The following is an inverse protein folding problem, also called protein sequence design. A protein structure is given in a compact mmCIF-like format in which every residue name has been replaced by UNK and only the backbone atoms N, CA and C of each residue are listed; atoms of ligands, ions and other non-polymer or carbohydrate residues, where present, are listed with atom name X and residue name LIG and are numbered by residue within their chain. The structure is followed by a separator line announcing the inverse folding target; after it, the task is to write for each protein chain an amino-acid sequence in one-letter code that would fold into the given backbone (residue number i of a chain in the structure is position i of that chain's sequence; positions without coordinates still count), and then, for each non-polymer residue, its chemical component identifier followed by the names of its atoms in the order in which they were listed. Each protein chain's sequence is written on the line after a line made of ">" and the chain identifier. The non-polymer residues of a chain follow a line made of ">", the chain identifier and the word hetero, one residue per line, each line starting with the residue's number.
data_IF_481103283276
#
_entry.id   IF_481103283276
#
_cell.length_a   1.000
_cell.length_b   1.000
_cell.length_c   1.000
_cell.angle_alpha   90.00
_cell.angle_beta   90.00
_cell.angle_gamma   90.00
#
_symmetry.space_group_name_H-M   'P 1'
#
loop_
_entity.id
_entity.type
_entity.pdbx_description
1 polymer ?
#
# COMPACT_ATOMS: atom_id res chain seq x y z
N UNK A 1 42.80 -22.67 -26.22
CA UNK A 1 42.47 -21.48 -25.69
C UNK A 1 41.14 -21.08 -25.91
N UNK A 2 40.16 -21.70 -25.56
CA UNK A 2 38.74 -21.50 -25.68
C UNK A 2 38.44 -20.31 -24.66
N UNK A 3 38.03 -19.23 -25.47
CA UNK A 3 37.25 -17.75 -24.58
C UNK A 3 35.92 -18.04 -24.72
N UNK A 4 35.59 -18.19 -23.26
CA UNK A 4 34.24 -17.84 -22.57
C UNK A 4 33.06 -16.91 -23.05
N UNK A 5 32.79 -16.69 -23.69
CA UNK A 5 31.87 -15.27 -23.88
C UNK A 5 30.81 -15.52 -22.72
N UNK A 6 30.84 -14.58 -22.03
CA UNK A 6 29.75 -14.54 -20.95
C UNK A 6 28.48 -13.62 -21.55
N UNK A 7 27.83 -14.42 -22.14
CA UNK A 7 26.61 -13.23 -22.13
C UNK A 7 25.51 -13.01 -21.17
N UNK A 8 25.72 -12.12 -20.49
CA UNK A 8 24.53 -10.70 -19.40
C UNK A 8 23.42 -11.18 -19.96
N UNK A 9 22.51 -12.00 -19.46
CA UNK A 9 20.78 -11.99 -19.39
C UNK A 9 20.64 -10.90 -19.02
N UNK A 10 19.60 -10.17 -19.48
CA UNK A 10 18.96 -8.95 -19.21
C UNK A 10 18.22 -9.37 -17.70
N UNK A 11 18.91 -8.61 -16.52
CA UNK A 11 18.33 -8.75 -15.00
C UNK A 11 16.72 -8.79 -14.68
N UNK A 12 16.05 -10.17 -14.14
CA UNK A 12 14.81 -9.96 -14.75
C UNK A 12 14.33 -9.04 -13.71
N UNK A 13 13.14 -8.18 -13.17
CA UNK A 13 12.81 -7.54 -12.33
C UNK A 13 12.63 -8.30 -11.15
N UNK A 14 12.96 -7.53 -10.03
CA UNK A 14 13.09 -7.64 -8.69
C UNK A 14 11.51 -8.18 -8.01
N UNK A 15 11.74 -9.62 -7.61
CA UNK A 15 10.69 -9.75 -7.30
C UNK A 15 10.91 -10.64 -5.47
N UNK A 16 10.11 -9.74 -4.95
CA UNK A 16 9.99 -9.97 -3.81
C UNK A 16 10.11 -10.81 -2.58
N UNK A 17 11.20 -11.21 -1.91
CA UNK A 17 11.03 -13.16 -1.26
C UNK A 17 9.95 -13.33 -0.88
N UNK A 18 9.30 -12.87 -1.29
CA UNK A 18 7.45 -13.23 -0.20
C UNK A 18 6.73 -14.01 -1.44
N UNK A 19 6.78 -13.63 -2.39
CA UNK A 19 6.13 -14.24 -3.95
C UNK A 19 6.81 -15.79 -4.11
N UNK A 20 7.65 -16.34 -3.40
CA UNK A 20 8.10 -17.61 -3.41
C UNK A 20 7.03 -18.57 -3.03
N UNK A 21 5.92 -17.96 -2.35
CA UNK A 21 5.01 -18.90 -1.21
C UNK A 21 3.87 -19.00 -1.78
N UNK A 22 3.67 -19.29 -3.53
CA UNK A 22 2.37 -19.78 -3.61
C UNK A 22 2.30 -21.25 -3.78
N UNK A 23 2.55 -21.74 -2.77
CA UNK A 23 2.14 -23.43 -2.35
C UNK A 23 0.51 -23.25 -2.12
N UNK A 24 0.47 -24.54 -3.77
CA UNK A 24 -1.06 -25.24 -3.49
C UNK A 24 -1.42 -25.69 -2.31
N UNK A 25 -2.04 -24.68 -1.41
CA UNK A 25 -2.82 -25.20 -0.31
C UNK A 25 -4.49 -25.07 -0.50
N UNK A 26 -5.26 -25.60 -1.08
CA UNK A 26 -6.46 -26.03 -1.31
C UNK A 26 -6.62 -26.29 -0.06
N UNK A 27 -6.80 -25.33 0.69
CA UNK A 27 -8.03 -25.47 1.92
C UNK A 27 -8.24 -23.98 2.67
N UNK A 28 -9.52 -24.01 3.57
CA UNK A 28 -9.90 -22.75 3.66
C UNK A 28 -9.43 -21.51 3.53
N UNK A 29 -9.79 -21.34 2.26
CA UNK A 29 -9.93 -19.73 2.14
C UNK A 29 -11.63 -19.27 2.26
N UNK A 30 -11.60 -19.33 3.42
CA UNK A 30 -13.05 -18.89 3.93
C UNK A 30 -12.88 -17.71 3.99
N UNK A 31 -13.40 -17.11 2.73
CA UNK A 31 -13.78 -15.50 2.28
C UNK A 31 -14.25 -14.77 3.52
N UNK A 32 -13.51 -15.02 4.78
CA UNK A 32 -13.80 -13.59 6.00
C UNK A 32 -12.37 -12.49 5.22
N UNK A 33 -13.40 -11.65 5.72
CA UNK A 33 -13.02 -10.10 5.36
C UNK A 33 -12.97 -9.49 6.72
N UNK A 34 -11.68 -8.92 6.96
CA UNK A 34 -11.01 -7.78 8.44
C UNK A 34 -11.40 -6.60 8.10
N UNK A 35 -12.25 -5.87 8.63
CA UNK A 35 -12.55 -4.38 8.55
C UNK A 35 -11.85 -3.73 10.15
N UNK A 36 -11.08 -2.74 9.92
CA UNK A 36 -10.20 -2.03 10.76
C UNK A 36 -10.92 -0.71 10.34
N UNK A 37 -11.50 -0.68 11.74
CA UNK A 37 -11.92 0.93 11.81
C UNK A 37 -11.77 1.58 13.05
N UNK A 38 -11.23 2.92 13.35
CA UNK A 38 -11.11 3.50 14.62
C UNK A 38 -10.36 3.08 15.73
N UNK A 39 -9.30 1.73 15.24
CA UNK A 39 -8.84 0.88 16.23
C UNK A 39 -9.54 -0.08 16.31
N UNK A 40 -10.28 -0.26 16.08
CA UNK A 40 -11.49 -2.01 16.16
C UNK A 40 -11.78 -2.53 15.26
N UNK A 41 -11.21 -4.26 15.02
CA UNK A 41 -11.39 -4.98 14.59
C UNK A 41 -12.51 -5.34 14.14
N UNK A 42 -13.20 -6.12 13.06
CA UNK A 42 -14.38 -6.40 12.96
C UNK A 42 -14.36 -7.79 11.95
N UNK A 43 -14.26 -8.94 12.35
CA UNK A 43 -14.01 -10.44 11.30
C UNK A 43 -15.54 -9.96 10.94
N UNK A 44 -16.05 -11.01 9.76
CA UNK A 44 -17.06 -10.81 8.71
C UNK A 44 -16.87 -11.63 7.67
N UNK A 45 -17.81 -12.41 7.55
CA UNK A 45 -17.86 -13.33 6.54
C UNK A 45 -18.28 -13.09 5.44
N UNK A 46 -18.50 -13.54 3.92
CA UNK A 46 -18.88 -13.25 2.73
C UNK A 46 -20.41 -12.94 2.70
N UNK A 47 -21.44 -12.08 2.64
CA UNK A 47 -22.64 -12.05 2.86
C UNK A 47 -23.19 -11.03 3.50
N UNK A 48 -22.14 -10.77 4.59
CA UNK A 48 -22.26 -9.76 5.70
C UNK A 48 -22.49 -8.59 5.79
N UNK A 49 -23.11 -7.48 5.95
CA UNK A 49 -23.72 -6.32 5.53
C UNK A 49 -23.90 -5.95 7.17
N UNK A 50 -23.24 -4.76 6.65
CA UNK A 50 -21.90 -3.53 8.08
C UNK A 50 -22.66 -2.15 7.46
N UNK A 51 -23.25 -1.26 8.71
CA UNK A 51 -23.68 -0.48 8.30
C UNK A 51 -22.80 0.14 9.50
N UNK A 52 -22.01 1.53 8.71
CA UNK A 52 -21.17 2.62 9.29
C UNK A 52 -21.96 4.19 9.18
N UNK A 53 -21.24 5.05 10.41
CA UNK A 53 -22.02 5.61 10.77
C UNK A 53 -21.65 6.19 12.32
N UNK A 54 -22.30 7.83 12.50
CA UNK A 54 -21.99 7.95 13.79
C UNK A 54 -23.52 7.76 15.01
N UNK A 55 -24.38 7.64 14.02
CA UNK A 55 -26.01 7.55 14.70
C UNK A 55 -26.10 5.86 15.39
N UNK A 56 -26.99 6.02 16.14
CA UNK A 56 -27.72 4.79 16.75
C UNK A 56 -27.98 3.41 15.57
N UNK A 57 -27.65 2.31 15.99
CA UNK A 57 -27.97 0.88 14.74
C UNK A 57 -27.14 0.82 14.12
N UNK A 58 -25.99 1.72 13.60
CA UNK A 58 -24.64 0.87 13.26
C UNK A 58 -23.77 0.10 13.60
N UNK A 59 -23.21 -0.66 12.81
CA UNK A 59 -22.35 -1.56 13.88
C UNK A 59 -21.06 -1.07 13.40
N UNK A 60 -20.56 -0.24 12.51
CA UNK A 60 -19.36 0.35 12.82
C UNK A 60 -19.56 1.81 12.99
N UNK A 61 -19.75 2.07 14.68
CA UNK A 61 -20.15 3.79 15.10
C UNK A 61 -18.34 4.38 15.26
N UNK A 62 -18.55 5.66 14.56
CA UNK A 62 -17.32 6.49 14.61
C UNK A 62 -17.81 7.86 15.29
N UNK A 63 -17.09 8.57 15.84
CA UNK A 63 -17.46 9.84 16.24
C UNK A 63 -16.82 10.93 15.84
N UNK A 64 -16.67 11.00 14.93
CA UNK A 64 -16.07 12.20 13.41
C UNK A 64 -17.26 13.21 12.99
N UNK A 65 -17.12 14.36 13.36
CA UNK A 65 -18.38 14.92 12.65
C UNK A 65 -18.04 14.73 11.19
N UNK A 66 -17.42 14.19 10.53
CA UNK A 66 -17.71 14.11 8.92
C UNK A 66 -18.76 13.02 8.91
N UNK A 67 -19.02 12.31 9.95
CA UNK A 67 -19.57 10.76 9.59
C UNK A 67 -21.13 11.25 9.81
N UNK A 68 -22.12 10.70 8.56
CA UNK A 68 -23.39 10.96 8.74
C UNK A 68 -23.89 9.60 10.07
N UNK A 69 -25.15 10.21 10.25
CA UNK A 69 -26.29 9.30 11.18
C UNK A 69 -25.97 7.92 10.66
N UNK A 70 -26.63 7.79 9.21
CA UNK A 70 -25.73 6.59 8.82
C UNK A 70 -25.65 6.98 7.52
N UNK A 71 -23.87 6.21 7.35
CA UNK A 71 -23.21 6.94 6.13
C UNK A 71 -23.04 6.42 4.82
N UNK A 72 -22.48 4.92 5.25
CA UNK A 72 -22.41 3.87 4.04
C UNK A 72 -22.86 2.52 4.62
N UNK A 73 -23.19 1.74 3.60
CA UNK A 73 -23.06 0.15 3.71
C UNK A 73 -21.95 -0.13 3.44
N UNK A 74 -21.70 -1.09 3.90
CA UNK A 74 -20.52 -2.05 3.29
C UNK A 74 -21.03 -4.29 3.17
N UNK A 75 -21.08 -4.06 2.32
CA UNK A 75 -21.46 -5.68 1.70
C UNK A 75 -20.17 -6.10 1.58
N UNK A 76 -19.81 -7.68 2.28
CA UNK A 76 -18.64 -8.44 2.08
C UNK A 76 -19.18 -9.53 0.99
N UNK A 77 -17.73 -9.32 0.01
CA UNK A 77 -18.05 -10.11 -1.38
C UNK A 77 -16.56 -11.24 -0.87
N UNK A 78 -16.82 -12.08 -1.63
CA UNK A 78 -15.71 -13.39 -1.86
C UNK A 78 -13.74 -12.40 -2.27
N UNK A 79 -14.08 -11.38 -2.79
CA UNK A 79 -12.45 -11.04 -3.20
C UNK A 79 -12.62 -8.92 -2.57
N UNK A 80 -13.49 -9.12 -1.50
CA UNK A 80 -13.39 -7.82 -0.60
C UNK A 80 -14.79 -7.37 -0.01
N UNK A 81 -14.83 -5.88 -0.57
CA UNK A 81 -16.16 -5.65 0.16
C UNK A 81 -16.78 -4.69 -0.88
N UNK A 82 -17.50 -4.19 -1.42
CA UNK A 82 -18.73 -3.34 -1.40
C UNK A 82 -18.82 -2.22 -0.81
N UNK A 83 -18.55 -0.98 -0.75
CA UNK A 83 -18.75 0.05 -0.09
C UNK A 83 -19.88 0.89 -0.63
N UNK A 84 -21.33 1.16 -0.20
CA UNK A 84 -22.38 2.13 -1.03
C UNK A 84 -22.37 3.27 0.24
N UNK A 85 -22.38 4.61 -0.77
CA UNK A 85 -22.92 5.79 -0.21
C UNK A 85 -24.17 5.85 -0.02
N UNK A 86 -24.50 6.35 1.39
CA UNK A 86 -26.31 6.39 1.70
C UNK A 86 -26.48 7.45 2.07
N UNK A 87 -25.93 8.40 0.86
CA UNK A 87 -26.50 10.06 0.48
C UNK A 87 -25.82 10.55 1.59
N UNK A 88 -24.68 10.67 2.07
CA UNK A 88 -23.82 11.14 3.34
C UNK A 88 -23.43 12.40 3.09
N UNK A 89 -23.47 13.26 3.68
CA UNK A 89 -22.72 14.94 3.85
C UNK A 89 -22.06 14.94 3.43
N UNK A 90 -20.72 14.50 3.54
CA UNK A 90 -18.92 14.25 2.92
C UNK A 90 -18.58 12.78 2.33
N UNK A 91 -19.46 12.32 2.09
CA UNK A 91 -19.61 10.85 0.94
C UNK A 91 -18.17 10.26 1.35
N UNK A 92 -17.95 9.08 0.89
CA UNK A 92 -17.35 8.10 0.25
C UNK A 92 -16.25 8.10 -0.52
N UNK A 93 -14.94 8.00 -0.06
CA UNK A 93 -13.73 8.48 -0.96
C UNK A 93 -12.76 7.12 -1.18
N UNK A 94 -12.56 7.31 -2.82
CA UNK A 94 -11.47 5.75 -2.80
C UNK A 94 -10.67 6.76 -3.97
N UNK A 95 -9.55 6.74 -3.60
CA UNK A 95 -7.88 6.82 -4.33
C UNK A 95 -8.21 8.61 -5.03
N UNK A 96 -8.73 9.52 -3.77
CA UNK A 96 -9.11 10.78 -3.95
C UNK A 96 -10.26 11.39 -4.70
N UNK A 97 -11.14 10.24 -5.38
CA UNK A 97 -12.66 10.36 -6.09
C UNK A 97 -13.30 10.20 -5.10
N UNK A 98 -14.80 10.80 -5.40
CA UNK A 98 -15.83 10.48 -4.71
C UNK A 98 -16.60 9.54 -4.93
N UNK A 99 -16.84 8.57 -4.42
CA UNK A 99 -17.71 7.56 -5.28
C UNK A 99 -19.10 7.35 -4.58
N UNK A 100 -20.24 6.91 -5.28
CA UNK A 100 -21.28 6.99 -4.84
C UNK A 100 -21.06 4.99 -4.66
N UNK A 101 -20.56 4.09 -4.83
CA UNK A 101 -20.51 3.03 -4.76
C UNK A 101 -18.63 2.47 -5.06
N UNK A 102 -17.82 1.91 -4.53
CA UNK A 102 -17.06 1.29 -4.68
C UNK A 102 -16.45 0.23 -4.06
N UNK A 103 -15.53 -0.75 -4.80
CA UNK A 103 -15.01 -2.13 -4.66
C UNK A 103 -13.77 -1.53 -3.85
N UNK A 104 -13.42 -2.29 -2.82
CA UNK A 104 -12.05 -2.54 -1.92
C UNK A 104 -11.66 -4.07 -2.03
N UNK A 105 -9.98 -4.13 -2.16
CA UNK A 105 -9.83 -5.57 -2.15
C UNK A 105 -9.39 -5.43 -1.00
N UNK A 106 -8.86 -6.62 -0.16
CA UNK A 106 -7.89 -6.65 0.87
C UNK A 106 -6.75 -5.66 0.51
N UNK A 107 -5.79 -5.18 1.91
CA UNK A 107 -4.47 -4.45 1.61
C UNK A 107 -5.46 -3.30 0.91
N UNK A 108 -6.57 -2.81 0.50
CA UNK A 108 -7.12 -1.23 0.07
C UNK A 108 -7.21 -0.67 1.61
N UNK A 109 -7.88 0.54 1.25
CA UNK A 109 -8.41 1.33 1.80
C UNK A 109 -9.40 2.53 0.88
N UNK A 110 -10.14 2.85 2.05
CA UNK A 110 -11.41 3.33 1.54
C UNK A 110 -11.51 4.96 2.89
N UNK A 111 -12.24 6.38 2.54
CA UNK A 111 -12.48 7.07 3.26
C UNK A 111 -14.37 6.84 3.41
N UNK A 112 -14.37 7.02 5.10
CA UNK A 112 -16.39 7.30 4.91
C UNK A 112 -15.96 8.94 5.49
N UNK A 113 -16.67 9.47 4.91
CA UNK A 113 -16.34 11.13 5.36
C UNK A 113 -14.51 11.21 5.22
N UNK A 114 -14.42 11.34 6.98
CA UNK A 114 -12.15 11.33 6.72
C UNK A 114 -12.06 10.43 7.81
N UNK A 115 -12.76 9.35 8.22
CA UNK A 115 -12.33 7.98 8.57
C UNK A 115 -11.83 6.93 7.64
N UNK A 116 -10.61 6.51 7.79
CA UNK A 116 -10.16 5.50 7.28
C UNK A 116 -10.37 4.13 7.59
N UNK A 117 -11.53 3.52 6.42
CA UNK A 117 -12.06 1.68 6.88
C UNK A 117 -10.42 1.41 5.80
N UNK A 118 -9.71 0.38 6.42
CA UNK A 118 -9.35 -0.36 6.14
C UNK A 118 -9.48 -1.93 5.91
N UNK A 119 -9.29 -2.35 4.45
CA UNK A 119 -9.93 -3.73 4.28
C UNK A 119 -8.68 -5.23 4.31
N UNK A 120 -8.75 -5.63 4.99
CA UNK A 120 -7.59 -6.94 5.38
C UNK A 120 -8.41 -8.33 5.31
N UNK A 121 -7.51 -9.11 5.83
CA UNK A 121 -8.00 -10.74 5.69
C UNK A 121 -7.42 -11.33 7.08
N UNK A 122 -7.98 -12.12 8.56
CA UNK A 122 -7.13 -12.76 8.90
C UNK A 122 -5.81 -13.53 8.54
N UNK A 123 -5.05 -13.99 9.41
CA UNK A 123 -3.83 -14.19 8.81
C UNK A 123 -3.78 -15.64 8.57
N UNK A 124 -3.36 -16.44 7.49
CA UNK A 124 -3.51 -17.87 7.10
C UNK A 124 -2.52 -18.54 8.39
N UNK A 125 -2.70 -19.57 8.16
CA UNK A 125 -2.21 -20.71 9.13
C UNK A 125 -2.16 -20.32 10.54
N UNK A 126 -1.20 -20.54 11.02
CA UNK A 126 -1.34 -20.97 12.41
C UNK A 126 -0.48 -19.87 13.08
N UNK A 127 -0.76 -18.82 12.38
CA UNK A 127 -0.50 -16.89 13.21
C UNK A 127 -1.08 -16.90 14.43
N UNK A 128 -1.01 -16.87 15.24
CA UNK A 128 -1.60 -16.36 16.56
C UNK A 128 -2.52 -15.80 16.29
N UNK A 129 -4.02 -15.98 17.09
CA UNK A 129 -5.14 -15.39 17.29
C UNK A 129 -5.51 -14.17 17.08
N UNK A 130 -6.21 -13.43 16.35
CA UNK A 130 -6.48 -12.05 16.13
C UNK A 130 -5.32 -11.29 15.12
N UNK A 131 -4.04 -12.09 14.86
CA UNK A 131 -3.60 -11.38 13.65
C UNK A 131 -4.20 -10.93 12.29
N UNK A 132 -4.10 -9.76 11.77
CA UNK A 132 -4.73 -9.62 10.69
C UNK A 132 -3.10 -9.01 9.88
N UNK A 133 -3.78 -9.38 8.49
CA UNK A 133 -3.16 -9.10 7.30
C UNK A 133 -3.71 -8.12 6.34
N UNK A 134 -2.97 -7.30 6.29
CA UNK A 134 -3.47 -5.74 5.56
C UNK A 134 -1.96 -5.67 4.31
N UNK A 135 -2.67 -6.23 3.44
CA UNK A 135 -1.67 -5.73 2.06
C UNK A 135 -0.58 -7.21 2.59
N UNK A 136 0.96 -6.38 2.99
CA UNK A 136 2.06 -7.51 3.15
C UNK A 136 2.39 -7.46 4.64
N UNK A 137 1.26 -6.62 5.31
CA UNK A 137 1.57 -5.96 6.83
C UNK A 137 0.86 -7.05 7.65
N UNK A 138 1.99 -7.49 8.56
CA UNK A 138 0.98 -8.58 9.54
C UNK A 138 1.24 -7.84 10.72
N UNK A 139 -0.19 -7.81 11.82
CA UNK A 139 0.02 -7.33 12.54
C UNK A 139 -1.56 -7.89 13.84
N UNK A 140 -0.91 -7.32 15.13
CA UNK A 140 -1.91 -7.53 16.10
C UNK A 140 -2.05 -6.61 16.91
N UNK A 141 -1.32 -5.36 17.18
CA UNK A 141 -0.80 -4.24 17.68
C UNK A 141 -2.12 -3.31 17.33
N UNK A 142 -2.26 -2.85 18.59
CA UNK A 142 -3.72 -1.64 18.39
C UNK A 142 -2.74 -0.65 17.80
N UNK A 143 -1.41 -0.41 18.46
CA UNK A 143 -0.42 0.51 17.57
C UNK A 143 -0.21 0.34 16.45
N UNK A 144 0.27 -0.57 15.73
CA UNK A 144 0.15 -0.49 14.33
C UNK A 144 -0.95 -0.39 13.49
N UNK A 145 -2.34 -0.66 14.18
CA UNK A 145 -3.49 -0.49 13.56
C UNK A 145 -3.93 1.29 13.34
N UNK A 146 -3.51 1.80 14.13
CA UNK A 146 -3.43 3.38 14.09
C UNK A 146 -2.29 4.01 13.09
N UNK A 147 -1.11 3.93 13.71
CA UNK A 147 -0.41 3.60 12.44
C UNK A 147 -0.99 3.27 11.07
N UNK A 148 -1.50 2.03 10.58
CA UNK A 148 -1.81 1.95 9.31
C UNK A 148 -3.10 2.55 8.48
N UNK A 149 -4.09 3.47 9.77
CA UNK A 149 -5.18 4.43 9.54
C UNK A 149 -4.78 5.54 9.06
N UNK A 150 -3.48 6.15 10.24
CA UNK A 150 -2.86 7.40 9.95
C UNK A 150 -1.84 7.54 8.22
N UNK A 151 -1.53 6.15 7.96
CA UNK A 151 -1.07 6.10 6.75
C UNK A 151 -1.89 5.79 5.71
N UNK A 152 -3.15 5.54 5.95
CA UNK A 152 -4.19 5.39 4.71
C UNK A 152 -4.89 7.10 4.40
N UNK A 153 -4.63 7.84 5.57
CA UNK A 153 -5.23 8.99 5.38
C UNK A 153 -4.18 9.86 5.17
N UNK A 154 -2.94 9.60 5.36
CA UNK A 154 -1.34 10.43 4.46
C UNK A 154 -1.34 10.21 2.90
N UNK A 155 -2.17 8.89 2.61
CA UNK A 155 -1.93 8.51 1.32
C UNK A 155 -2.88 9.00 0.19
N UNK A 156 -4.06 9.72 0.79
CA UNK A 156 -5.03 10.64 0.03
C UNK A 156 -4.35 12.40 -0.12
N UNK A 157 -3.35 12.60 0.30
CA UNK A 157 -2.41 13.88 -0.45
C UNK A 157 -1.40 13.29 -1.00
N UNK A 158 -1.59 14.55 -1.81
CA UNK A 158 -0.28 14.45 -2.79
C UNK A 158 0.78 15.34 -2.22
N UNK A 159 1.65 14.53 -1.74
CA UNK A 159 2.67 14.99 -0.77
C UNK A 159 3.52 14.36 -0.36
N UNK A 160 4.79 14.60 -0.38
CA UNK A 160 6.02 13.49 -0.11
C UNK A 160 5.72 12.91 0.93
N UNK A 161 6.07 11.49 1.03
CA UNK A 161 5.88 10.78 2.68
C UNK A 161 7.31 11.27 3.65
N UNK A 162 7.45 11.53 4.72
CA UNK A 162 8.94 10.55 5.15
C UNK A 162 8.89 9.78 6.48
N UNK A 163 9.18 8.80 6.12
CA UNK A 163 8.94 7.44 7.59
C UNK A 163 10.64 7.15 8.16
N UNK A 164 10.27 7.33 9.16
CA UNK A 164 11.43 7.03 10.14
C UNK A 164 11.10 5.83 10.88
N UNK A 165 12.14 4.74 11.35
CA UNK A 165 12.39 3.86 12.09
C UNK A 165 13.44 2.78 12.24
N UNK A 166 13.68 2.14 13.23
CA UNK A 166 14.91 1.24 13.17
C UNK A 166 14.88 0.49 12.12
N UNK A 167 16.00 0.05 11.95
CA UNK A 167 16.66 -0.93 10.33
C UNK A 167 15.38 -2.00 11.34
N UNK A 168 14.85 -2.84 9.57
CA UNK A 168 13.70 -3.90 9.98
C UNK A 168 12.72 -3.37 10.33
N UNK A 169 12.43 -2.44 10.82
CA UNK A 169 10.78 -1.76 10.83
C UNK A 169 9.90 -1.76 10.03
N UNK A 170 10.16 -2.30 9.12
CA UNK A 170 9.07 -2.86 7.93
C UNK A 170 8.65 -1.03 6.66
N UNK A 171 9.63 -0.30 6.96
CA UNK A 171 9.70 0.96 6.79
C UNK A 171 9.02 0.23 4.89
N UNK A 172 9.58 -0.06 4.08
CA UNK A 172 9.45 -0.96 2.52
C UNK A 172 8.29 -0.79 2.80
N UNK A 173 7.36 -2.09 3.87
CA UNK A 173 5.94 -2.61 3.68
C UNK A 173 4.71 -1.27 4.00
N UNK A 174 5.23 -0.21 4.87
CA UNK A 174 4.82 1.01 5.20
C UNK A 174 4.76 1.65 3.97
N UNK A 175 5.73 2.02 3.19
CA UNK A 175 6.00 3.17 1.99
C UNK A 175 4.75 2.23 1.25
N UNK A 176 4.76 0.68 0.70
CA UNK A 176 4.01 -0.03 -0.01
C UNK A 176 2.43 0.45 0.17
N UNK A 177 2.45 0.45 1.70
CA UNK A 177 0.68 0.51 1.93
C UNK A 177 0.38 1.90 1.49
N UNK A 178 1.06 3.20 1.89
CA UNK A 178 1.15 4.41 1.37
C UNK A 178 0.61 3.99 -0.27
N UNK A 179 1.28 3.81 -1.04
CA UNK A 179 1.49 3.65 -2.36
C UNK A 179 0.09 2.70 -2.64
N UNK A 180 -0.02 2.04 -2.24
CA UNK A 180 -1.95 1.33 -2.44
C UNK A 180 -3.14 1.27 -1.86
N UNK A 181 -2.99 2.62 -0.50
CA UNK A 181 -4.15 3.50 -0.33
C UNK A 181 -4.23 4.54 -0.90
N UNK A 182 -3.09 5.28 -1.43
CA UNK A 182 -3.52 6.52 -2.77
C UNK A 182 -3.88 6.61 -3.74
N UNK A 183 -4.29 7.56 -4.45
CA UNK A 183 -4.90 7.82 -5.04
C UNK A 183 -4.01 7.16 -7.02
N UNK A 184 -2.99 7.11 -6.58
CA UNK A 184 -1.67 6.28 -7.56
C UNK A 184 -1.53 4.86 -7.35
N UNK A 185 -2.34 4.37 -6.92
CA UNK A 185 -2.31 3.04 -6.76
C UNK A 185 -2.31 2.09 -7.59
N UNK A 186 -2.79 2.58 -8.80
CA UNK A 186 -3.06 1.90 -10.14
C UNK A 186 -1.40 2.13 -10.73
N UNK A 187 -0.77 3.09 -10.55
CA UNK A 187 0.82 3.64 -11.34
C UNK A 187 1.77 2.44 -10.62
N UNK A 188 3.03 2.95 -11.45
CA UNK A 188 3.99 2.18 -11.16
C UNK A 188 4.39 2.01 -9.74
N UNK A 189 5.18 1.35 -9.08
CA UNK A 189 6.01 1.31 -7.85
C UNK A 189 7.51 0.89 -8.02
N UNK A 190 8.03 2.11 -7.87
CA UNK A 190 9.50 2.19 -8.16
C UNK A 190 10.11 1.88 -6.73
N UNK A 191 10.95 1.27 -6.35
CA UNK A 191 11.73 1.33 -5.37
C UNK A 191 13.37 0.94 -5.23
N UNK A 192 13.94 1.65 -5.11
CA UNK A 192 15.29 2.07 -4.59
C UNK A 192 16.11 2.12 -3.76
N UNK A 193 16.96 1.29 -3.06
CA UNK A 193 18.05 1.75 -2.06
C UNK A 193 18.85 2.69 -2.26
N UNK A 194 19.11 3.09 -2.13
CA UNK A 194 20.30 4.53 -1.99
C UNK A 194 21.19 4.42 -0.86
N UNK A 195 21.68 3.30 -0.36
CA UNK A 195 22.81 2.59 0.10
C UNK A 195 23.68 1.56 -0.45
N UNK A 196 23.11 0.90 -1.57
CA UNK A 196 23.12 0.07 -2.48
C UNK A 196 23.98 0.85 -3.86
N UNK A 197 23.88 2.03 -4.00
CA UNK A 197 24.12 2.73 -5.23
C UNK A 197 25.58 3.16 -4.75
N UNK A 198 26.56 3.31 -5.69
CA UNK A 198 27.77 3.61 -5.85
C UNK A 198 27.63 5.38 -6.21
N UNK A 199 28.00 6.26 -5.59
CA UNK A 199 27.97 8.08 -5.49
C UNK A 199 28.01 8.34 -6.96
N UNK A 200 28.92 7.45 -7.91
CA UNK A 200 29.24 7.85 -9.16
C UNK A 200 27.86 7.70 -10.37
N UNK A 201 27.38 6.43 -9.53
CA UNK A 201 26.39 5.83 -10.18
C UNK A 201 24.92 6.49 -9.56
N UNK A 202 24.87 7.10 -8.83
CA UNK A 202 23.63 7.58 -7.75
C UNK A 202 22.55 8.38 -9.07
N UNK A 203 23.36 9.75 -9.29
CA UNK A 203 22.60 10.26 -10.34
C UNK A 203 22.01 9.85 -11.23
N UNK A 204 22.49 9.25 -12.17
CA UNK A 204 21.90 7.97 -13.69
C UNK A 204 21.24 7.09 -12.87
N UNK A 205 21.16 6.86 -11.70
CA UNK A 205 19.90 5.66 -11.28
C UNK A 205 18.52 6.50 -11.14
N UNK A 206 18.86 7.90 -10.04
CA UNK A 206 17.99 8.58 -9.67
C UNK A 206 16.90 9.29 -11.12
N UNK A 207 17.75 10.20 -11.99
CA UNK A 207 17.59 11.01 -12.93
C UNK A 207 18.10 10.48 -14.48
N UNK A 208 17.97 9.16 -14.61
CA UNK A 208 18.93 8.85 -16.15
C UNK A 208 19.65 8.94 -16.69
N UNK A 209 20.06 8.61 -17.60
CA UNK A 209 21.22 8.77 -18.78
C UNK A 209 20.72 9.28 -20.02
N UNK A 210 21.29 10.42 -20.35
CA UNK A 210 21.28 10.51 -22.24
C UNK A 210 22.40 9.79 -23.15
N UNK A 211 22.34 9.36 -23.99
CA UNK A 211 23.32 8.85 -24.60
C UNK A 211 24.48 9.77 -24.98
N UNK A 212 25.68 9.70 -24.76
CA UNK A 212 26.35 10.59 -25.37
C UNK A 212 26.77 11.62 -24.11
N UNK A 213 26.31 11.46 -22.77
CA UNK A 213 26.13 12.15 -21.63
C UNK A 213 27.80 11.83 -20.78
N UNK A 214 28.51 10.66 -20.99
CA UNK A 214 30.09 10.09 -20.58
C UNK A 214 29.94 9.26 -21.32
N UNK A 215 31.39 8.83 -21.09
CA UNK A 215 31.84 7.55 -21.96
C UNK A 215 31.62 6.22 -21.49
N UNK A 216 31.07 5.88 -22.45
CA UNK A 216 29.97 4.72 -22.13
C UNK A 216 28.83 4.66 -21.82
N UNK A 217 28.19 6.02 -22.25
CA UNK A 217 26.57 6.05 -22.47
C UNK A 217 26.31 6.10 -23.85
N UNK A 218 26.31 4.66 -23.81
CA UNK A 218 25.82 4.10 -25.65
C UNK A 218 24.45 3.91 -26.13
N UNK A 219 23.30 4.82 -24.74
CA UNK A 219 22.02 4.79 -25.33
C UNK A 219 21.19 5.61 -24.34
N UNK A 220 20.31 6.26 -24.04
CA UNK A 220 19.60 6.40 -23.41
C UNK A 220 18.62 5.54 -22.26
N UNK A 221 19.04 5.92 -20.92
CA UNK A 221 18.11 5.09 -19.70
C UNK A 221 17.62 6.09 -18.99
N UNK A 222 16.52 5.40 -18.35
CA UNK A 222 15.55 6.07 -18.02
C UNK A 222 15.97 6.11 -16.50
N UNK A 223 15.84 6.87 -15.77
CA UNK A 223 15.90 7.47 -14.16
C UNK A 223 14.81 6.48 -13.75
N UNK A 224 14.85 6.85 -11.86
CA UNK A 224 14.26 6.40 -11.13
C UNK A 224 12.33 6.71 -11.27
N UNK A 225 13.01 8.31 -11.10
CA UNK A 225 11.88 9.27 -11.06
C UNK A 225 10.93 9.39 -12.63
N UNK A 226 11.85 9.23 -13.54
CA UNK A 226 11.09 8.84 -14.80
C UNK A 226 10.13 7.38 -14.58
N UNK A 227 10.80 6.35 -13.95
CA UNK A 227 9.71 5.26 -14.30
C UNK A 227 9.08 5.12 -13.42
N UNK A 228 9.00 6.20 -12.53
CA UNK A 228 7.74 6.23 -11.17
C UNK A 228 6.46 7.16 -11.75
N UNK A 229 7.16 7.76 -13.04
CA UNK A 229 5.95 8.67 -13.61
C UNK A 229 4.46 8.30 -13.06
N UNK A 230 3.09 8.85 -12.38
CA UNK A 230 2.17 8.51 -12.22
C UNK A 230 2.00 7.62 -11.22
N UNK A 231 3.14 7.06 -10.37
CA UNK A 231 3.00 5.80 -9.68
C UNK A 231 3.43 6.83 -8.25
N UNK A 232 4.58 5.62 -7.68
CA UNK A 232 5.28 6.13 -6.32
C UNK A 232 6.61 5.54 -6.71
N UNK A 233 7.68 6.39 -6.30
CA UNK A 233 8.87 6.27 -5.90
C UNK A 233 9.28 6.08 -4.79
N UNK A 234 10.00 4.88 -4.09
CA UNK A 234 10.27 4.60 -2.83
C UNK A 234 12.08 4.69 -2.89
N UNK A 235 12.29 5.95 -1.82
CA UNK A 235 13.83 6.08 -1.57
C UNK A 235 14.01 5.39 -0.13
N UNK A 236 14.49 4.06 0.02
CA UNK A 236 14.86 3.18 0.79
C UNK A 236 16.97 4.25 1.49
N UNK A 237 16.63 4.07 2.87
CA UNK A 237 18.45 4.34 3.15
C UNK A 237 18.81 6.00 2.44
N UNK A 238 17.86 6.64 1.99
CA UNK A 238 18.09 8.38 1.37
C UNK A 238 19.07 9.09 1.77
N UNK A 239 19.33 8.77 3.54
CA UNK A 239 20.03 9.42 4.51
C UNK A 239 22.36 8.95 3.90
N UNK A 240 21.67 8.01 2.95
CA UNK A 240 23.17 7.47 2.47
C UNK A 240 23.51 8.11 1.19
N UNK A 241 22.51 9.09 0.53
CA UNK A 241 23.13 9.94 -0.87
C UNK A 241 24.38 10.97 -0.16
N UNK A 242 24.62 11.10 -1.21
CA UNK A 242 25.62 12.35 -1.06
C UNK A 242 24.81 14.23 -0.95
N UNK A 243 24.98 14.79 -0.25
CA UNK A 243 24.28 16.37 0.45
C UNK A 243 23.89 16.93 -1.07
N UNK A 244 24.44 17.05 -1.86
CA UNK A 244 23.69 17.26 -3.48
C UNK A 244 22.87 16.98 -4.06
N UNK A 245 22.78 15.22 -3.50
CA UNK A 245 21.58 14.56 -4.15
C UNK A 245 20.50 14.07 -2.90
N UNK A 246 20.38 14.91 -2.34
CA UNK A 246 19.49 15.11 -1.00
C UNK A 246 18.57 16.06 -1.07
#
# INVERSE_FOLDING_TARGET
>A
MSVLESTGSPTAPWRPPWRRHRSSSTEADSGAVVLIWEGRILSCSVGDHVLVGRGPGVRLRGDDDSLSRRHARIEVLSEGVRVTDLNSTNGVWLGGQRKRVARVAPGGAILIGRCPLLVGRPAPGPAPSGTVVWGDIWFRSSKTMRLLSQTALMAQVDAPVWIRGASGSGKEGLALAVHRAGPRSGGPWVALNCAALPDSLAEAELFGVVRGAFTGADRDRKGAFERAHGGTLFLDEVGELTPALR
#
